data_IF_483085323116
#
_entry.id   IF_483085323116
#
_cell.length_a   1.000
_cell.length_b   1.000
_cell.length_c   1.000
_cell.angle_alpha   90.00
_cell.angle_beta   90.00
_cell.angle_gamma   90.00
#
_symmetry.space_group_name_H-M   'P 1'
#
loop_
_entity.id
_entity.type
_entity.pdbx_description
1 polymer ?
#
# COMPACT_ATOMS: atom_id res chain seq x y z
N UNK A 1 -0.66 -4.48 16.31
CA UNK A 1 -1.16 -5.28 15.74
C UNK A 1 -1.27 -4.87 14.25
N UNK A 2 -1.68 -5.74 13.61
CA UNK A 2 -1.20 -6.44 11.96
C UNK A 2 -2.19 -6.32 11.29
N UNK A 3 -2.19 -4.99 10.18
CA UNK A 3 -3.46 -5.42 9.27
C UNK A 3 -2.72 -5.19 7.57
N UNK A 4 -3.52 -6.59 6.90
CA UNK A 4 -2.57 -6.89 5.46
C UNK A 4 -3.88 -6.39 4.63
N UNK A 5 -3.66 -5.52 3.54
CA UNK A 5 -4.85 -5.40 2.34
C UNK A 5 -4.03 -5.56 1.21
N UNK A 6 -4.67 -5.98 0.23
CA UNK A 6 -4.16 -5.92 -1.31
C UNK A 6 -5.11 -5.28 -2.42
N UNK A 7 -4.21 -4.17 -3.21
CA UNK A 7 -5.43 -3.48 -4.08
C UNK A 7 -5.00 -3.64 -5.37
N UNK A 8 -5.86 -3.60 -6.51
CA UNK A 8 -5.48 -3.94 -7.81
C UNK A 8 -5.81 -3.06 -8.54
N UNK A 9 -4.78 -2.69 -9.83
CA UNK A 9 -5.08 -1.79 -10.10
C UNK A 9 -4.10 -0.40 -10.45
N UNK A 10 -3.52 -0.45 -8.97
CA UNK A 10 -2.52 0.55 -8.75
C UNK A 10 -1.03 0.10 -8.43
N UNK A 11 -0.38 0.99 -8.79
CA UNK A 11 1.12 0.50 -8.66
C UNK A 11 2.15 1.08 -7.14
N UNK A 12 2.83 0.30 -7.31
CA UNK A 12 3.47 0.39 -5.42
C UNK A 12 4.01 1.75 -5.55
N UNK A 13 4.44 2.60 -6.63
CA UNK A 13 4.92 3.92 -6.53
C UNK A 13 3.49 4.75 -6.17
N UNK A 14 2.48 4.45 -6.66
CA UNK A 14 1.59 5.42 -6.23
C UNK A 14 0.83 4.74 -5.08
N UNK A 15 0.89 3.83 -4.34
CA UNK A 15 0.47 3.62 -2.79
C UNK A 15 1.61 3.85 -1.73
N UNK A 16 3.00 3.56 -1.98
CA UNK A 16 3.65 4.55 -1.08
C UNK A 16 3.45 6.09 -1.32
N UNK A 17 2.44 6.93 -2.45
CA UNK A 17 2.67 7.69 -2.52
C UNK A 17 1.76 8.85 -1.20
N UNK A 18 0.88 7.67 -1.83
CA UNK A 18 -1.00 7.76 -0.65
C UNK A 18 -0.31 7.44 0.63
N UNK A 19 0.25 6.81 1.21
CA UNK A 19 1.18 6.58 2.68
C UNK A 19 1.62 7.76 3.13
N UNK A 20 2.38 8.73 1.72
CA UNK A 20 3.15 9.67 2.20
C UNK A 20 2.21 10.64 2.69
N UNK A 21 1.29 11.05 1.90
CA UNK A 21 0.13 11.94 1.88
C UNK A 21 -0.85 11.56 3.37
N UNK A 22 -0.33 10.38 4.26
CA UNK A 22 -0.94 9.90 5.15
C UNK A 22 -0.49 10.11 6.74
N UNK A 23 0.79 11.21 6.27
CA UNK A 23 2.15 11.79 6.77
C UNK A 23 3.08 10.56 7.40
N UNK A 24 3.02 9.70 6.65
CA UNK A 24 4.12 8.75 6.44
C UNK A 24 5.22 9.18 5.43
N UNK A 25 6.48 8.49 5.49
CA UNK A 25 7.92 8.54 4.98
C UNK A 25 8.34 7.64 4.62
N UNK A 26 8.83 7.40 3.53
CA UNK A 26 9.56 6.43 3.02
C UNK A 26 11.01 6.09 3.74
N UNK A 27 11.18 4.96 4.30
CA UNK A 27 12.33 4.90 5.44
C UNK A 27 13.41 3.53 4.38
N UNK A 28 12.70 3.03 3.76
CA UNK A 28 13.57 1.85 2.83
C UNK A 28 12.82 1.41 1.29
N UNK A 29 13.51 1.10 0.41
CA UNK A 29 12.87 0.60 -0.56
C UNK A 29 12.77 1.53 -1.56
N UNK A 30 12.43 0.85 -3.30
CA UNK A 30 12.78 1.88 -4.38
C UNK A 30 11.20 1.23 -4.82
N UNK A 31 10.12 2.28 -4.74
CA UNK A 31 8.93 2.26 -5.07
C UNK A 31 8.76 1.88 -7.29
N UNK A 32 10.13 1.53 -7.35
CA UNK A 32 10.21 1.30 -8.46
C UNK A 32 10.71 -0.19 -8.96
N UNK A 33 11.46 -0.43 -7.92
CA UNK A 33 12.53 -1.95 -7.76
C UNK A 33 11.18 -2.78 -7.61
N UNK A 34 11.74 -4.11 -7.61
CA UNK A 34 11.11 -5.41 -7.32
C UNK A 34 11.46 -5.80 -6.00
N UNK A 35 12.17 -4.84 -4.94
CA UNK A 35 11.90 -5.64 -3.82
C UNK A 35 10.59 -4.67 -2.89
N UNK A 36 10.55 -5.00 -1.69
CA UNK A 36 9.45 -4.17 -0.71
C UNK A 36 9.78 -2.83 -0.32
N UNK A 37 8.91 -1.96 -0.16
CA UNK A 37 9.26 -0.78 0.06
C UNK A 37 8.62 -0.54 1.93
N UNK A 38 9.10 0.23 2.52
CA UNK A 38 8.57 0.67 3.68
C UNK A 38 8.56 2.06 4.36
N UNK A 39 7.14 2.16 4.78
CA UNK A 39 6.97 3.66 4.93
C UNK A 39 6.62 3.61 6.47
N UNK A 40 7.09 4.41 7.35
CA UNK A 40 6.69 4.89 8.67
C UNK A 40 6.02 5.86 8.57
N UNK A 41 5.29 6.47 9.69
CA UNK A 41 4.54 7.39 10.00
C UNK A 41 3.77 7.01 11.86
N UNK A 42 4.22 8.44 12.51
CA UNK A 42 3.65 8.36 14.10
C UNK A 42 3.83 7.13 14.78
N UNK A 43 2.67 6.48 15.00
CA UNK A 43 2.80 5.26 15.47
C UNK A 43 2.28 3.91 14.60
N UNK A 44 2.70 4.29 13.42
CA UNK A 44 2.81 2.80 12.59
C UNK A 44 3.60 2.63 11.34
N UNK A 45 3.67 1.72 11.19
CA UNK A 45 4.61 1.12 9.60
C UNK A 45 3.87 0.72 8.88
N UNK A 46 3.93 0.71 7.70
CA UNK A 46 3.67 -0.20 6.46
C UNK A 46 5.01 -0.59 5.52
N UNK A 47 4.91 -1.90 5.01
CA UNK A 47 5.47 -2.51 3.87
C UNK A 47 4.57 -2.96 2.65
N UNK A 48 5.10 -2.65 1.63
CA UNK A 48 4.54 -2.54 0.85
C UNK A 48 5.24 -3.64 -0.58
N UNK A 49 4.67 -5.01 -1.49
CA UNK A 49 4.94 -5.39 -1.98
C UNK A 49 4.05 -5.48 -3.09
N UNK A 50 4.55 -5.57 -4.80
CA UNK A 50 3.46 -5.83 -5.91
C UNK A 50 3.94 -6.66 -6.93
N UNK A 51 2.68 -7.42 -7.19
CA UNK A 51 2.88 -8.37 -8.30
C UNK A 51 1.87 -8.70 -9.03
N UNK A 52 2.27 -9.43 -10.52
CA UNK A 52 1.51 -9.05 -11.85
C UNK A 52 0.76 -10.27 -11.61
N UNK A 53 -1.04 -10.43 -11.58
CA UNK A 53 -2.07 -11.20 -11.22
C UNK A 53 -2.75 -10.91 -12.46
N UNK A 54 -3.21 -12.31 -12.89
CA UNK A 54 -4.45 -12.47 -13.99
C UNK A 54 -5.64 -11.93 -13.56
N UNK A 55 -6.31 -11.10 -14.06
CA UNK A 55 -7.64 -10.74 -13.63
C UNK A 55 -8.69 -11.91 -14.73
N UNK A 56 -8.62 -11.32 -15.95
CA UNK A 56 -9.72 -12.40 -16.32
C UNK A 56 -8.97 -12.28 -17.87
N UNK A 57 -9.49 -13.78 -18.51
CA UNK A 57 -8.94 -13.78 -19.70
C UNK A 57 -7.08 -13.85 -19.79
N UNK A 58 -6.43 -12.77 -20.64
CA UNK A 58 -5.10 -12.57 -20.91
C UNK A 58 -4.99 -11.25 -20.03
N UNK A 59 -5.81 -10.34 -19.26
CA UNK A 59 -5.65 -9.44 -18.96
C UNK A 59 -5.10 -9.54 -17.38
N UNK A 60 -3.90 -8.98 -17.35
CA UNK A 60 -3.00 -8.86 -16.36
C UNK A 60 -2.88 -7.38 -15.62
N UNK A 61 -3.71 -7.37 -14.73
CA UNK A 61 -3.31 -6.31 -13.47
C UNK A 61 -1.89 -6.35 -12.26
N UNK A 62 -1.47 -5.12 -11.90
CA UNK A 62 -0.41 -5.13 -10.81
C UNK A 62 -1.99 -5.49 -9.78
N UNK A 63 -1.23 -5.81 -8.86
CA UNK A 63 -1.61 -6.01 -7.49
C UNK A 63 -0.58 -5.49 -6.56
N UNK A 64 -0.98 -4.67 -5.48
CA UNK A 64 -0.46 -4.58 -4.03
C UNK A 64 -0.43 -4.65 -2.91
N UNK A 65 0.34 -5.49 -2.19
CA UNK A 65 -0.36 -5.88 -0.87
C UNK A 65 0.66 -4.81 -0.36
N UNK A 66 -0.17 -4.19 1.20
CA UNK A 66 0.35 -3.47 1.76
C UNK A 66 -0.35 -4.13 3.77
N UNK A 67 0.95 -4.33 4.52
CA UNK A 67 1.12 -4.69 5.49
C UNK A 67 1.20 -3.68 6.17
N UNK A 68 -0.01 -3.17 7.41
CA UNK A 68 0.19 -2.21 7.69
C UNK A 68 0.44 -2.45 9.23
N UNK A 69 1.14 -1.87 10.30
CA UNK A 69 1.48 -2.55 11.52
C UNK A 69 1.98 -1.41 12.48
N UNK A 70 1.03 -1.29 13.65
CA UNK A 70 1.03 -0.36 14.77
C UNK A 70 -0.24 -0.30 15.76
N UNK A 71 0.08 0.80 16.48
CA UNK A 71 -1.23 0.40 17.60
C UNK A 71 -2.62 0.53 16.73
N UNK A 72 -3.77 -0.06 17.77
CA UNK A 72 -5.09 -0.66 16.88
C UNK A 72 -5.86 1.15 16.41
N UNK A 73 -5.53 2.28 17.57
CA UNK A 73 -5.39 3.12 17.43
C UNK A 73 -5.02 4.01 16.14
N UNK A 74 -4.40 3.85 15.42
CA UNK A 74 -3.47 4.41 14.82
C UNK A 74 -3.89 3.77 13.39
N UNK A 75 -3.77 1.98 13.36
CA UNK A 75 -4.38 1.52 11.82
C UNK A 75 -5.67 1.95 11.52
N UNK A 76 -6.99 1.80 12.54
CA UNK A 76 -8.24 1.86 12.35
C UNK A 76 -8.31 3.02 11.47
N UNK A 77 -8.23 4.46 11.57
CA UNK A 77 -8.44 5.63 10.53
C UNK A 77 -7.40 5.08 9.00
N UNK A 78 -5.76 5.13 9.51
CA UNK A 78 -5.57 4.76 8.18
C UNK A 78 -5.30 4.46 7.05
N UNK A 79 -6.13 2.47 7.55
CA UNK A 79 -6.01 1.62 6.63
C UNK A 79 -7.45 2.27 5.92
N UNK A 80 -8.60 2.75 6.26
CA UNK A 80 -9.44 3.18 5.42
C UNK A 80 -9.57 4.54 4.79
N UNK A 81 -8.68 5.08 5.07
CA UNK A 81 -8.43 6.10 4.31
C UNK A 81 -7.67 5.74 3.43
N UNK A 82 -6.62 4.98 3.30
CA UNK A 82 -6.02 4.49 2.44
C UNK A 82 -6.53 3.79 1.34
N UNK A 83 -7.24 3.14 1.48
CA UNK A 83 -8.32 1.79 1.02
C UNK A 83 -9.05 2.76 -0.11
N UNK A 84 -9.75 4.16 0.45
CA UNK A 84 -10.87 4.67 0.09
C UNK A 84 -9.97 5.41 -1.27
N UNK A 85 -8.78 6.07 -1.06
CA UNK A 85 -8.06 6.98 -2.28
C UNK A 85 -7.44 5.66 -3.60
N UNK A 86 -7.04 4.63 -2.60
CA UNK A 86 -6.47 3.16 -3.63
C UNK A 86 -7.61 2.91 -4.49
N UNK A 87 -9.16 2.77 -3.90
CA UNK A 87 -10.21 2.22 -4.72
C UNK A 87 -10.38 3.04 -5.47
N UNK A 88 -10.20 4.75 -5.78
CA UNK A 88 -10.87 5.39 -6.63
C UNK A 88 -9.67 6.15 -7.87
N UNK A 89 -8.59 5.26 -7.46
CA UNK A 89 -7.51 5.29 -8.49
C UNK A 89 -7.36 4.16 -9.08
N UNK A 90 -7.96 2.91 -8.66
CA UNK A 90 -8.12 1.99 -9.63
C UNK A 90 -9.47 1.90 -10.25
N UNK A 91 -9.83 3.01 -11.02
CA UNK A 91 -11.43 3.29 -11.95
C UNK A 91 -11.09 3.70 -13.09
#
# INVERSE_FOLDING_TARGET
MQVERSFRGISKRLATHYLENLGGERVDGDPQGEGPVDVEGGDWTATLTDEKVTAAGSFTLTEVTVVFEGEEAALDGLVDDFAQKAMRAGG
#
